data_IF_703634717780
#
_entry.id   IF_703634717780
#
_cell.length_a   1.000
_cell.length_b   1.000
_cell.length_c   1.000
_cell.angle_alpha   90.00
_cell.angle_beta   90.00
_cell.angle_gamma   90.00
#
_symmetry.space_group_name_H-M   'P 1'
#
loop_
_entity.id
_entity.type
_entity.pdbx_description
1 polymer ?
#
# COMPACT_ATOMS: atom_id res chain seq x y z
N UNK A 1 -8.44 -40.79 -24.09
CA UNK A 1 -6.89 -40.14 -24.41
C UNK A 1 -6.03 -40.24 -23.59
N UNK A 2 -5.87 -41.21 -22.18
CA UNK A 2 -4.87 -41.52 -21.30
C UNK A 2 -4.83 -42.57 -21.88
N UNK A 3 -5.22 -43.84 -22.44
CA UNK A 3 -4.82 -45.43 -22.93
C UNK A 3 -3.36 -44.98 -23.68
N UNK A 4 -3.83 -44.68 -24.40
CA UNK A 4 -2.00 -44.18 -25.44
C UNK A 4 -1.00 -43.95 -25.27
N UNK A 5 -0.79 -42.78 -23.81
CA UNK A 5 0.47 -42.30 -22.98
C UNK A 5 1.32 -43.70 -22.13
N UNK A 6 0.28 -44.54 -21.96
CA UNK A 6 1.24 -45.71 -21.10
C UNK A 6 1.89 -46.69 -22.09
N UNK A 7 2.50 -46.80 -23.65
CA UNK A 7 3.10 -47.23 -24.18
C UNK A 7 4.41 -47.01 -24.40
N UNK A 8 4.46 -45.96 -24.18
CA UNK A 8 5.58 -44.66 -24.48
C UNK A 8 6.76 -45.05 -23.75
N UNK A 9 7.83 -44.92 -24.30
CA UNK A 9 8.93 -45.37 -23.04
C UNK A 9 9.74 -43.50 -23.00
N UNK A 10 9.86 -43.66 -21.29
CA UNK A 10 10.80 -42.48 -20.82
C UNK A 10 10.91 -41.36 -21.74
N UNK A 11 11.93 -41.39 -22.42
CA UNK A 11 12.93 -40.62 -23.70
C UNK A 11 11.56 -40.19 -24.02
N UNK A 12 10.40 -40.43 -25.17
CA UNK A 12 9.68 -39.91 -25.88
C UNK A 12 9.18 -39.18 -24.98
N UNK A 13 8.69 -39.25 -23.81
CA UNK A 13 7.70 -38.21 -23.03
C UNK A 13 8.20 -37.04 -22.80
N UNK A 14 9.26 -37.62 -22.49
CA UNK A 14 10.49 -36.17 -22.32
C UNK A 14 10.71 -34.88 -23.71
N UNK A 15 10.81 -35.79 -24.30
CA UNK A 15 10.35 -35.06 -26.02
C UNK A 15 9.11 -34.32 -26.35
N UNK A 16 8.54 -34.64 -26.09
CA UNK A 16 6.70 -34.62 -26.37
C UNK A 16 6.54 -33.25 -25.12
N UNK A 17 7.30 -33.27 -23.74
CA UNK A 17 7.00 -32.15 -23.05
C UNK A 17 8.08 -30.84 -23.91
N UNK A 18 9.37 -31.01 -24.40
CA UNK A 18 9.96 -30.12 -24.81
C UNK A 18 9.44 -29.72 -26.14
N UNK A 19 8.78 -30.47 -26.60
CA UNK A 19 8.00 -29.99 -27.55
C UNK A 19 6.67 -29.16 -27.72
N UNK A 20 5.84 -29.34 -26.48
CA UNK A 20 4.81 -28.50 -26.05
C UNK A 20 5.70 -27.23 -25.33
N UNK A 21 6.48 -27.29 -24.51
CA UNK A 21 7.16 -25.75 -24.50
C UNK A 21 7.70 -25.32 -25.74
N UNK A 22 8.21 -25.43 -26.52
CA UNK A 22 8.91 -24.96 -28.02
C UNK A 22 7.48 -24.53 -28.45
N UNK A 23 6.77 -25.13 -28.57
CA UNK A 23 5.41 -24.90 -29.39
C UNK A 23 4.66 -23.32 -28.87
N UNK A 24 5.00 -23.40 -26.88
CA UNK A 24 4.11 -22.42 -26.34
C UNK A 24 5.02 -21.28 -26.51
N UNK A 25 6.53 -21.43 -26.34
CA UNK A 25 7.14 -20.35 -26.79
C UNK A 25 7.21 -19.50 -27.80
N UNK A 26 7.01 -20.58 -29.21
CA UNK A 26 7.26 -20.00 -30.43
C UNK A 26 5.48 -19.01 -30.45
N UNK A 27 4.16 -19.78 -29.69
CA UNK A 27 3.30 -18.81 -29.86
C UNK A 27 3.31 -17.58 -29.14
N UNK A 28 3.75 -17.81 -27.91
CA UNK A 28 4.30 -16.45 -27.10
C UNK A 28 5.10 -15.73 -28.38
N UNK A 29 6.20 -15.84 -28.91
CA UNK A 29 7.07 -15.22 -29.75
C UNK A 29 5.96 -14.57 -30.79
N UNK A 30 5.30 -15.05 -31.46
CA UNK A 30 4.46 -15.08 -32.37
C UNK A 30 3.31 -14.06 -32.33
N UNK A 31 2.69 -14.21 -30.62
CA UNK A 31 1.62 -13.10 -30.51
C UNK A 31 2.28 -11.63 -29.76
N UNK A 32 3.38 -11.59 -29.19
CA UNK A 32 4.17 -10.86 -29.02
C UNK A 32 4.94 -9.55 -30.14
N UNK A 33 4.89 -10.10 -31.45
CA UNK A 33 5.79 -9.85 -32.76
C UNK A 33 4.41 -9.23 -33.04
N UNK A 34 2.99 -9.93 -33.42
CA UNK A 34 2.06 -9.27 -33.82
C UNK A 34 1.44 -8.15 -33.41
N UNK A 35 1.11 -8.43 -31.77
CA UNK A 35 1.23 -6.92 -31.10
C UNK A 35 1.73 -5.85 -31.35
N UNK A 36 3.26 -6.42 -31.10
CA UNK A 36 4.44 -5.39 -31.67
C UNK A 36 3.51 -4.43 -32.99
N UNK A 37 3.56 -5.20 -33.75
CA UNK A 37 3.21 -4.74 -35.73
C UNK A 37 1.44 -4.05 -35.19
N UNK A 38 0.73 -4.74 -34.25
CA UNK A 38 -0.64 -3.82 -34.75
C UNK A 38 -0.96 -2.69 -34.27
N UNK A 39 -0.05 -2.90 -32.71
CA UNK A 39 0.35 -1.43 -32.17
C UNK A 39 1.21 -0.49 -32.41
N UNK A 40 2.36 -1.06 -33.51
CA UNK A 40 2.54 0.06 -34.62
C UNK A 40 1.92 0.59 -35.75
N UNK A 41 1.18 0.20 -36.25
CA UNK A 41 0.15 -0.05 -37.20
C UNK A 41 -0.99 1.19 -36.97
N UNK A 42 -1.40 0.83 -35.75
CA UNK A 42 -2.61 1.75 -35.00
C UNK A 42 -1.87 3.33 -35.01
N UNK A 43 -0.54 3.70 -34.38
CA UNK A 43 -0.02 4.71 -34.21
C UNK A 43 0.22 5.15 -35.67
N UNK A 44 0.81 5.04 -36.62
CA UNK A 44 0.83 5.17 -38.03
C UNK A 44 -0.78 6.02 -38.66
N UNK A 45 -1.79 5.07 -38.08
CA UNK A 45 -2.95 5.28 -38.37
C UNK A 45 -3.65 6.74 -37.36
N UNK A 46 -3.52 7.09 -36.50
CA UNK A 46 -4.55 7.69 -35.38
C UNK A 46 -3.57 8.49 -34.28
N UNK A 47 -2.26 9.20 -35.00
CA UNK A 47 -1.12 10.08 -34.58
C UNK A 47 -1.86 9.77 -32.88
N UNK A 48 -1.67 9.08 -32.30
CA UNK A 48 -1.75 8.96 -31.21
C UNK A 48 -0.39 9.26 -29.93
N UNK A 49 -0.96 10.04 -29.32
CA UNK A 49 0.64 10.64 -28.36
C UNK A 49 1.70 9.38 -27.91
N UNK A 50 3.03 9.58 -28.22
CA UNK A 50 3.96 8.65 -28.20
C UNK A 50 3.66 8.07 -26.61
N UNK A 51 3.67 9.20 -25.76
CA UNK A 51 3.66 8.92 -24.11
C UNK A 51 2.63 7.65 -24.03
N UNK A 52 1.36 7.48 -24.87
CA UNK A 52 0.23 6.10 -23.60
C UNK A 52 0.88 5.09 -24.59
N UNK A 53 1.53 5.04 -25.22
CA UNK A 53 2.12 3.67 -26.48
C UNK A 53 3.06 3.10 -26.13
N UNK A 54 3.96 3.72 -25.16
CA UNK A 54 5.19 2.95 -25.00
C UNK A 54 5.00 2.48 -23.47
N UNK A 55 3.80 2.59 -22.45
CA UNK A 55 3.90 2.10 -21.29
C UNK A 55 2.67 1.13 -22.19
N UNK A 56 1.45 1.13 -22.70
CA UNK A 56 0.52 0.02 -23.42
C UNK A 56 1.45 -1.00 -24.01
N UNK A 57 2.40 -0.95 -24.48
CA UNK A 57 3.13 -2.18 -25.47
C UNK A 57 4.20 -2.74 -24.40
N UNK A 58 4.33 -2.06 -23.71
CA UNK A 58 5.12 -2.66 -21.73
C UNK A 58 4.20 -3.74 -21.15
N UNK A 59 3.26 -2.76 -20.58
CA UNK A 59 2.44 -3.67 -19.76
C UNK A 59 1.67 -4.98 -20.33
N UNK A 60 1.28 -5.06 -22.53
CA UNK A 60 1.08 -6.03 -23.21
C UNK A 60 2.05 -6.57 -23.27
N UNK A 61 3.38 -6.43 -23.45
CA UNK A 61 4.62 -7.09 -23.56
C UNK A 61 4.80 -7.92 -22.08
N UNK A 62 4.43 -7.36 -20.74
CA UNK A 62 4.72 -8.04 -19.77
C UNK A 62 3.39 -8.94 -19.33
N UNK A 63 2.18 -8.72 -19.94
CA UNK A 63 0.96 -9.59 -20.16
C UNK A 63 1.35 -11.09 -20.68
N UNK A 64 1.88 -10.25 -21.67
CA UNK A 64 2.11 -11.91 -22.57
C UNK A 64 2.97 -12.81 -21.72
N UNK A 65 4.22 -12.13 -21.24
CA UNK A 65 5.16 -12.70 -20.79
C UNK A 65 4.64 -13.77 -19.39
N UNK A 66 3.95 -13.10 -18.57
CA UNK A 66 3.45 -13.41 -17.74
C UNK A 66 2.59 -14.83 -18.08
N UNK A 67 1.66 -14.80 -19.38
CA UNK A 67 1.10 -15.68 -19.42
C UNK A 67 1.42 -16.96 -19.54
N UNK A 68 2.95 -16.51 -20.95
CA UNK A 68 3.79 -17.65 -21.50
C UNK A 68 4.48 -18.17 -20.53
N UNK A 69 4.61 -17.46 -19.09
CA UNK A 69 5.36 -18.21 -18.18
C UNK A 69 5.00 -19.01 -17.49
N UNK A 70 3.29 -18.87 -17.04
CA UNK A 70 2.11 -19.89 -16.58
C UNK A 70 2.30 -20.61 -17.24
N UNK A 71 1.98 -20.84 -18.23
CA UNK A 71 1.62 -21.87 -19.48
C UNK A 71 2.96 -22.88 -19.12
N UNK A 72 3.89 -22.32 -18.99
CA UNK A 72 5.18 -23.34 -19.25
C UNK A 72 4.99 -23.71 -17.72
N UNK A 73 5.28 -23.18 -16.43
CA UNK A 73 5.11 -23.37 -15.46
C UNK A 73 3.95 -24.99 -15.18
N UNK A 74 2.71 -24.40 -15.89
CA UNK A 74 1.78 -25.74 -16.03
C UNK A 74 2.18 -27.08 -16.77
N UNK A 75 3.29 -26.67 -17.75
CA UNK A 75 3.67 -28.00 -17.75
C UNK A 75 4.96 -28.83 -17.43
N UNK A 76 5.66 -28.18 -17.07
CA UNK A 76 6.62 -28.25 -15.87
C UNK A 76 5.64 -29.22 -14.86
N UNK A 77 4.93 -29.22 -14.71
CA UNK A 77 4.28 -29.77 -13.55
C UNK A 77 3.58 -29.08 -12.07
N UNK A 78 3.92 -27.75 -12.27
CA UNK A 78 3.44 -26.79 -11.43
C UNK A 78 1.83 -26.39 -11.67
N UNK A 79 0.91 -27.02 -11.39
CA UNK A 79 -0.59 -26.66 -11.17
C UNK A 79 -0.59 -25.21 -10.62
N UNK A 80 -1.79 -24.55 -12.05
CA UNK A 80 -2.03 -22.80 -11.38
C UNK A 80 -3.00 -22.84 -10.01
N UNK A 81 -3.28 -24.24 -9.67
CA UNK A 81 -3.47 -23.65 -7.94
C UNK A 81 -2.53 -23.83 -7.07
N UNK A 82 -1.46 -24.75 -7.28
CA UNK A 82 -0.05 -24.22 -6.36
C UNK A 82 0.20 -22.56 -6.48
N UNK A 83 0.48 -22.28 -7.81
CA UNK A 83 0.39 -20.34 -7.86
C UNK A 83 -0.34 -19.89 -7.07
N UNK A 84 -1.56 -20.13 -7.28
CA UNK A 84 -2.75 -19.47 -6.55
C UNK A 84 -2.66 -19.85 -4.89
N UNK A 85 -2.14 -20.66 -4.73
CA UNK A 85 -1.99 -20.82 -3.27
C UNK A 85 -1.12 -20.04 -2.63
N UNK A 86 -0.09 -20.15 -3.24
CA UNK A 86 0.88 -19.06 -2.69
C UNK A 86 0.68 -17.80 -2.96
N UNK A 87 0.20 -17.03 -4.11
CA UNK A 87 -0.24 -16.16 -3.98
C UNK A 87 -0.98 -15.44 -3.25
N UNK A 88 -2.35 -16.15 -2.88
CA UNK A 88 -3.22 -16.31 -1.54
C UNK A 88 -2.59 -16.47 -0.29
N UNK A 89 -1.56 -17.15 -0.04
CA UNK A 89 -0.85 -17.36 1.30
C UNK A 89 -0.30 -16.25 1.34
N UNK A 90 0.44 -15.34 0.45
CA UNK A 90 1.27 -14.61 0.45
C UNK A 90 0.25 -12.73 1.11
N UNK A 91 -0.34 -12.92 0.13
CA UNK A 91 -1.35 -11.47 0.32
C UNK A 91 -2.25 -11.95 2.06
N UNK A 92 -2.36 -13.02 2.48
CA UNK A 92 -2.74 -12.94 3.67
C UNK A 92 -2.02 -12.66 5.21
N UNK A 93 -0.80 -13.59 4.54
CA UNK A 93 0.75 -13.02 5.98
C UNK A 93 0.61 -11.24 5.59
N UNK A 94 0.86 -10.68 4.21
CA UNK A 94 0.75 -9.56 3.85
C UNK A 94 -0.51 -8.89 4.47
N UNK A 95 -1.44 -9.16 4.49
CA UNK A 95 -2.59 -8.06 5.23
C UNK A 95 -2.81 -8.40 6.54
N UNK A 96 -1.93 -9.58 7.48
CA UNK A 96 -1.74 -9.81 9.18
C UNK A 96 -1.07 -8.09 9.35
N UNK A 97 0.55 -8.31 8.04
CA UNK A 97 1.30 -7.54 8.58
C UNK A 97 1.26 -5.80 8.42
N UNK A 98 -0.19 -5.73 7.84
CA UNK A 98 -0.17 -4.45 7.75
C UNK A 98 -1.64 -4.26 8.88
N UNK A 99 -2.01 -5.01 9.23
CA UNK A 99 -2.73 -4.74 10.14
C UNK A 99 -1.55 -3.87 11.60
N UNK A 100 -0.98 -5.64 11.91
CA UNK A 100 0.23 -4.91 12.72
C UNK A 100 0.72 -3.09 12.59
N UNK A 101 1.12 -2.90 11.22
CA UNK A 101 1.42 -1.86 10.95
C UNK A 101 0.64 -0.43 11.16
N UNK A 102 -0.37 -0.65 11.30
CA UNK A 102 -1.47 0.08 10.77
C UNK A 102 -1.35 1.66 11.57
N UNK A 103 -1.57 1.06 13.05
CA UNK A 103 -1.08 2.35 14.11
C UNK A 103 0.11 2.97 13.73
N UNK A 104 1.25 2.72 13.59
CA UNK A 104 2.35 3.32 13.01
C UNK A 104 2.10 4.02 12.23
N UNK A 105 1.79 3.86 11.16
CA UNK A 105 1.24 4.55 9.58
C UNK A 105 -0.16 5.58 9.54
N UNK A 106 -0.82 5.28 11.01
CA UNK A 106 -1.83 5.76 11.55
C UNK A 106 -1.92 7.64 12.08
N UNK A 107 -0.68 6.99 13.03
CA UNK A 107 -0.31 8.08 13.87
C UNK A 107 1.05 9.46 12.76
N UNK A 108 1.82 8.37 11.96
CA UNK A 108 2.73 9.24 11.06
C UNK A 108 1.98 9.86 9.91
N UNK A 109 0.68 9.16 9.42
CA UNK A 109 0.18 10.06 9.06
C UNK A 109 -0.64 11.54 9.13
N UNK A 110 -1.31 10.73 10.88
CA UNK A 110 -1.86 12.16 11.40
C UNK A 110 -0.75 13.25 12.15
N UNK A 111 0.35 12.74 12.36
CA UNK A 111 1.66 13.66 12.23
C UNK A 111 2.01 14.61 10.98
N UNK A 112 1.70 13.85 10.00
CA UNK A 112 1.97 15.13 8.65
C UNK A 112 0.83 15.82 8.46
N UNK A 113 -0.64 15.02 8.71
CA UNK A 113 -1.46 15.99 9.12
C UNK A 113 -1.33 17.56 9.96
N UNK A 114 -1.26 17.57 10.83
CA UNK A 114 -0.33 17.89 12.01
C UNK A 114 0.78 19.44 11.41
N UNK A 115 1.10 18.85 10.78
CA UNK A 115 2.77 19.60 10.33
C UNK A 115 2.06 20.66 9.11
N UNK A 116 0.94 19.88 8.22
CA UNK A 116 0.83 20.37 7.11
C UNK A 116 -0.63 21.13 6.95
N UNK A 117 -1.25 21.02 8.02
CA UNK A 117 -2.67 21.97 8.58
C UNK A 117 -2.59 22.66 9.58
N UNK A 118 -1.62 22.46 10.35
CA UNK A 118 -1.15 23.33 11.46
C UNK A 118 -2.16 23.75 12.32
N UNK A 119 -2.86 22.41 12.90
CA UNK A 119 -4.36 22.52 13.44
C UNK A 119 -4.32 22.95 14.65
N UNK A 120 -3.04 22.85 15.63
CA UNK A 120 -2.43 23.28 16.51
C UNK A 120 -1.16 23.38 16.67
N UNK A 121 -0.52 24.15 17.05
CA UNK A 121 1.02 24.90 17.29
C UNK A 121 1.98 24.15 18.50
N UNK A 122 3.14 24.45 18.60
CA UNK A 122 4.07 24.30 19.80
C UNK A 122 3.89 25.21 20.62
N UNK A 123 3.62 25.24 22.11
CA UNK A 123 3.12 26.26 22.73
C UNK A 123 1.79 26.70 23.21
N UNK A 124 0.82 25.76 21.90
CA UNK A 124 -0.74 26.27 22.58
C UNK A 124 -1.08 25.26 23.54
N UNK A 125 -2.40 25.53 24.17
CA UNK A 125 -2.96 24.75 25.09
C UNK A 125 -4.07 24.03 24.65
N UNK A 126 -3.93 22.68 25.07
CA UNK A 126 -5.05 21.92 24.41
C UNK A 126 -5.72 21.03 25.60
N UNK A 127 -7.03 21.11 25.72
CA UNK A 127 -7.71 20.10 26.46
C UNK A 127 -8.44 18.75 25.25
N UNK A 128 -7.83 17.69 25.58
CA UNK A 128 -9.23 16.55 25.03
C UNK A 128 -10.29 16.54 25.83
N UNK A 129 -11.16 16.51 25.05
CA UNK A 129 -12.49 16.09 25.93
C UNK A 129 -13.02 14.62 25.11
N UNK A 130 -13.25 13.86 26.30
CA UNK A 130 -13.69 12.59 26.11
C UNK A 130 -15.07 12.78 26.46
N UNK A 131 -15.53 11.80 25.82
CA UNK A 131 -17.31 11.69 25.66
C UNK A 131 -17.66 10.37 26.66
N UNK A 132 -16.74 10.43 27.48
CA UNK A 132 -17.51 10.41 28.81
C UNK A 132 -16.83 10.58 29.85
N UNK A 133 -17.64 11.59 30.82
CA UNK A 133 -17.66 12.24 32.08
C UNK A 133 -17.06 12.85 33.10
N UNK A 134 -15.47 12.38 32.41
CA UNK A 134 -14.37 12.84 33.29
C UNK A 134 -13.44 13.97 32.71
N UNK A 135 -12.68 14.50 33.44
CA UNK A 135 -12.13 15.86 33.53
C UNK A 135 -11.39 15.25 32.52
N UNK A 136 -11.18 16.07 31.28
CA UNK A 136 -10.25 16.21 30.05
C UNK A 136 -8.75 16.59 30.70
N UNK A 137 -7.71 15.72 29.83
CA UNK A 137 -6.56 15.67 29.69
C UNK A 137 -6.09 17.31 29.17
N UNK A 138 -5.80 18.46 30.37
CA UNK A 138 -5.17 19.74 29.92
C UNK A 138 -4.00 19.72 29.81
N UNK A 139 -3.35 20.03 28.65
CA UNK A 139 -1.85 20.34 28.73
C UNK A 139 -1.73 21.70 27.64
N UNK A 140 -0.18 21.90 27.59
CA UNK A 140 0.28 22.67 26.90
C UNK A 140 1.22 21.57 26.06
N UNK A 141 0.75 22.48 24.54
CA UNK A 141 2.44 21.07 23.52
C UNK A 141 3.39 22.01 23.51
N UNK A 142 4.40 20.74 24.36
CA UNK A 142 5.74 21.02 24.23
C UNK A 142 6.73 20.66 22.85
N UNK A 143 6.46 19.33 22.11
CA UNK A 143 6.85 18.79 20.78
C UNK A 143 5.88 17.65 20.11
N UNK A 144 6.04 17.82 18.73
CA UNK A 144 5.23 16.69 18.23
C UNK A 144 6.26 15.74 17.68
N UNK A 145 5.84 14.42 18.16
CA UNK A 145 6.85 13.88 17.45
C UNK A 145 5.94 13.09 16.37
N UNK A 146 6.79 12.15 15.57
CA UNK A 146 5.92 10.86 14.36
C UNK A 146 4.66 10.50 14.87
N UNK A 147 4.77 9.54 16.05
CA UNK A 147 3.98 8.65 16.71
C UNK A 147 3.14 9.31 17.97
N UNK A 148 3.46 10.67 18.36
CA UNK A 148 2.77 10.92 19.45
C UNK A 148 3.41 11.92 19.84
N UNK A 149 2.52 13.07 20.09
CA UNK A 149 2.64 14.57 20.55
C UNK A 149 2.51 14.77 22.21
N UNK A 150 4.01 15.48 23.05
CA UNK A 150 4.11 15.48 24.06
C UNK A 150 3.56 17.03 24.57
N UNK A 151 2.57 16.53 25.38
CA UNK A 151 2.09 17.78 26.39
C UNK A 151 2.55 17.95 27.42
N UNK A 152 2.73 19.13 27.79
CA UNK A 152 2.74 19.52 29.82
C UNK A 152 1.63 19.81 30.69
N UNK A 153 1.55 18.78 31.28
CA UNK A 153 0.04 18.78 31.90
C UNK A 153 0.17 20.26 32.85
N UNK A 154 -1.11 21.06 33.02
CA UNK A 154 -1.14 22.07 33.41
C UNK A 154 -2.49 22.12 34.31
N UNK A 155 -2.17 23.02 36.07
CA UNK A 155 -3.13 22.53 37.19
C UNK A 155 -2.79 21.74 37.97
N UNK A 156 -1.74 21.32 38.18
CA UNK A 156 -1.50 20.29 39.39
C UNK A 156 -1.25 21.35 40.68
N UNK A 157 -1.66 21.23 41.58
CA UNK A 157 -1.27 21.95 42.85
C UNK A 157 0.01 21.64 43.49
N UNK A 158 0.35 20.49 43.32
CA UNK A 158 1.70 19.45 43.56
C UNK A 158 3.29 20.43 42.97
N UNK A 159 3.15 21.21 41.85
CA UNK A 159 3.91 22.09 41.42
C UNK A 159 4.95 20.59 40.33
N UNK A 160 4.52 19.85 40.76
CA UNK A 160 5.35 18.76 39.71
C UNK A 160 4.73 18.80 38.25
N UNK A 161 5.96 19.37 37.09
CA UNK A 161 5.89 18.97 35.41
C UNK A 161 5.23 17.57 35.38
N UNK A 162 4.13 17.44 35.07
CA UNK A 162 4.00 15.77 34.24
C UNK A 162 4.00 15.86 32.86
N UNK A 163 4.74 14.93 32.02
CA UNK A 163 4.79 14.88 30.49
C UNK A 163 3.39 13.81 29.71
N UNK A 164 2.72 14.36 29.51
CA UNK A 164 1.68 13.37 28.66
C UNK A 164 1.74 13.09 27.12
N UNK A 165 1.86 11.68 27.16
CA UNK A 165 1.97 11.81 25.48
C UNK A 165 0.63 11.40 24.91
N UNK A 166 0.48 11.61 23.85
CA UNK A 166 -0.87 11.53 23.17
C UNK A 166 -0.34 10.96 21.59
N UNK A 167 -0.85 10.12 21.63
CA UNK A 167 -0.80 9.34 20.11
C UNK A 167 -1.81 10.66 19.07
N UNK A 168 -1.00 10.62 18.00
CA UNK A 168 -1.20 11.82 16.67
C UNK A 168 -2.94 11.61 16.67
N UNK A 169 -3.35 10.46 16.40
CA UNK A 169 -4.16 9.49 15.91
C UNK A 169 -5.60 10.21 16.62
N UNK A 170 -4.94 10.37 18.07
CA UNK A 170 -6.28 10.28 18.98
C UNK A 170 -6.66 11.85 18.64
N UNK A 171 -5.90 12.94 18.50
CA UNK A 171 -6.50 14.01 18.13
C UNK A 171 -7.29 14.66 17.05
N UNK A 172 -7.43 13.20 16.17
CA UNK A 172 -8.09 13.74 14.91
C UNK A 172 -10.05 12.91 15.21
N UNK A 173 -9.33 11.78 16.30
CA UNK A 173 -10.93 10.87 16.92
C UNK A 173 -11.26 11.81 18.19
N UNK A 174 -10.92 12.82 18.68
CA UNK A 174 -11.60 13.38 19.93
C UNK A 174 -11.89 14.56 19.56
N UNK A 175 -12.54 15.53 20.26
CA UNK A 175 -13.03 16.64 20.30
C UNK A 175 -11.79 17.52 21.05
N UNK A 176 -11.28 18.56 20.57
CA UNK A 176 -9.94 19.39 21.09
C UNK A 176 -10.55 21.06 21.36
N UNK A 177 -10.30 20.98 22.38
CA UNK A 177 -10.57 22.55 22.76
C UNK A 177 -9.16 23.51 22.74
N UNK A 178 -8.95 24.05 22.10
CA UNK A 178 -7.38 25.01 21.86
C UNK A 178 -7.45 26.72 22.34
N UNK A 179 -6.66 26.88 22.94
CA UNK A 179 -6.39 28.32 23.26
C UNK A 179 -4.99 28.77 22.66
N UNK A 180 -5.15 29.41 21.78
CA UNK A 180 -3.64 29.60 21.53
C UNK A 180 -2.55 30.64 22.22
N UNK A 181 -1.36 30.13 22.06
CA UNK A 181 -0.63 30.94 22.80
C UNK A 181 -0.30 32.51 22.26
N UNK A 182 -0.86 33.14 22.34
CA UNK A 182 -0.76 34.85 21.85
C UNK A 182 -1.66 35.72 22.00
N UNK A 183 -1.94 36.52 23.04
CA UNK A 183 -2.52 37.91 22.69
C UNK A 183 -3.98 38.08 21.93
N UNK A 184 -4.83 37.06 21.88
CA UNK A 184 -5.84 37.19 21.80
C UNK A 184 -7.07 37.53 22.79
N UNK A 185 -6.75 37.76 24.23
CA UNK A 185 -7.32 37.44 25.18
C UNK A 185 -7.58 38.99 25.55
N UNK A 186 -8.31 40.31 25.13
CA UNK A 186 -8.65 41.42 25.21
C UNK A 186 -10.11 41.51 24.35
N UNK A 187 -11.13 41.33 24.89
CA UNK A 187 -12.49 41.66 24.41
C UNK A 187 -12.89 42.92 25.28
N UNK A 188 -12.17 43.98 25.51
CA UNK A 188 -12.37 45.04 25.89
C UNK A 188 -12.80 46.38 24.78
N UNK A 189 -13.35 46.19 24.08
CA UNK A 189 -13.75 47.46 23.02
C UNK A 189 -15.49 47.01 22.95
#
# INVERSE_FOLDING_TARGET
MEILKQQFPMWVQDGLLVLEVAIIVLLAWLLRRGFRKVADRLVKRHDMPIDILVPLKTIAGWVIFVVALLMILERLGVSGQVLWTAITGFTAVAAVAFFAAWSVLSNTFCAFLIFTTQPFRIGDELEILDASDKIGIHGRVISIHLLYTVLQEMGREDGRYTLIQVPNSAFFQKTIRRWKSGNDMDPSI
#
